data_IF_613913701065
#
_entry.id   IF_613913701065
#
_cell.length_a   1.000
_cell.length_b   1.000
_cell.length_c   1.000
_cell.angle_alpha   90.00
_cell.angle_beta   90.00
_cell.angle_gamma   90.00
#
_symmetry.space_group_name_H-M   'P 1'
#
loop_
_entity.id
_entity.type
_entity.pdbx_description
1 polymer ?
#
# COMPACT_ATOMS: atom_id res chain seq x y z
N UNK A 1 21.30 1.10 -18.33
CA UNK A 1 20.71 0.18 -19.26
C UNK A 1 20.33 -1.12 -18.12
N UNK A 2 21.48 -2.00 -18.03
CA UNK A 2 21.34 -2.82 -17.13
C UNK A 2 20.73 -3.21 -15.35
N UNK A 3 20.32 -1.91 -15.24
CA UNK A 3 19.72 -2.39 -13.84
C UNK A 3 18.19 -2.32 -13.74
N UNK A 4 17.57 -1.88 -15.09
CA UNK A 4 15.78 -2.38 -15.10
C UNK A 4 15.65 -3.79 -15.87
N UNK A 5 16.21 -4.48 -16.32
CA UNK A 5 16.50 -5.96 -16.27
C UNK A 5 16.43 -6.59 -15.11
N UNK A 6 17.19 -6.25 -14.26
CA UNK A 6 17.31 -6.94 -12.72
C UNK A 6 15.54 -6.91 -11.81
N UNK A 7 14.96 -6.01 -12.24
CA UNK A 7 13.32 -5.28 -11.87
C UNK A 7 12.47 -6.97 -12.48
N UNK A 8 12.98 -7.31 -13.37
CA UNK A 8 11.90 -7.67 -14.44
C UNK A 8 11.70 -9.35 -13.69
N UNK A 9 12.47 -9.92 -13.15
CA UNK A 9 12.45 -11.12 -12.31
C UNK A 9 11.05 -11.39 -11.25
N UNK A 10 11.07 -9.85 -10.44
CA UNK A 10 10.04 -10.28 -8.88
C UNK A 10 9.12 -10.16 -9.71
N UNK A 11 8.02 -11.40 -8.84
CA UNK A 11 7.12 -11.58 -9.15
C UNK A 11 6.14 -10.73 -8.04
N UNK A 12 4.86 -10.01 -8.71
CA UNK A 12 4.06 -9.50 -7.51
C UNK A 12 2.76 -10.27 -6.97
N UNK A 13 3.06 -10.20 -6.05
CA UNK A 13 1.38 -11.50 -5.26
C UNK A 13 0.38 -10.43 -4.60
N UNK A 14 -0.77 -10.54 -5.59
CA UNK A 14 -2.33 -9.91 -4.92
C UNK A 14 -2.48 -10.76 -3.39
N UNK A 15 -3.26 -9.97 -2.48
CA UNK A 15 -3.85 -10.70 -1.41
C UNK A 15 -4.85 -9.86 -0.83
N UNK A 16 -5.60 -10.42 0.38
CA UNK A 16 -6.19 -9.30 1.06
C UNK A 16 -6.11 -9.78 2.85
N UNK A 17 -6.13 -8.67 3.56
CA UNK A 17 -5.79 -8.50 5.00
C UNK A 17 -7.05 -8.64 5.36
N UNK A 18 -7.97 -9.06 6.22
CA UNK A 18 -8.56 -9.11 7.48
C UNK A 18 -8.51 -8.10 8.10
N UNK A 19 -9.19 -7.28 8.34
CA UNK A 19 -9.25 -5.71 9.27
C UNK A 19 -10.46 -5.92 10.01
N UNK A 20 -10.52 -5.18 11.26
CA UNK A 20 -11.80 -5.30 12.16
C UNK A 20 -13.03 -4.34 11.05
N UNK A 21 -12.77 -3.56 10.37
CA UNK A 21 -13.55 -2.57 9.64
C UNK A 21 -14.07 -3.53 8.40
N UNK A 22 -12.76 -4.64 7.67
CA UNK A 22 -13.21 -5.55 6.31
C UNK A 22 -12.32 -5.43 5.88
N UNK A 23 -11.55 -6.55 4.46
CA UNK A 23 -10.81 -6.70 3.80
C UNK A 23 -9.91 -5.88 3.28
N UNK A 24 -8.34 -5.47 3.61
CA UNK A 24 -7.70 -4.60 2.82
C UNK A 24 -6.89 -5.48 1.79
N UNK A 25 -7.25 -4.93 0.54
CA UNK A 25 -6.28 -5.44 -0.53
C UNK A 25 -5.21 -5.11 -0.93
N UNK A 26 -3.79 -5.39 -1.07
CA UNK A 26 -2.73 -5.27 -1.43
C UNK A 26 -2.48 -6.00 -2.12
N UNK A 27 -1.05 -5.49 -2.78
CA UNK A 27 0.20 -6.08 -3.64
C UNK A 27 0.95 -6.08 -3.03
N UNK A 28 2.01 -7.04 -2.85
CA UNK A 28 3.41 -7.14 -2.55
C UNK A 28 4.49 -7.53 -3.36
N UNK A 29 5.79 -7.51 -3.41
CA UNK A 29 6.73 -7.90 -3.82
C UNK A 29 8.38 -7.49 -3.24
N UNK A 30 8.96 -8.38 -2.79
CA UNK A 30 10.13 -8.57 -2.49
C UNK A 30 10.33 -9.91 -1.57
N UNK A 31 11.56 -9.89 -0.61
CA UNK A 31 11.48 -11.23 0.32
C UNK A 31 10.90 -11.07 1.55
N UNK A 32 10.28 -12.51 1.79
CA UNK A 32 10.27 -12.32 2.95
C UNK A 32 11.27 -11.65 4.51
N UNK A 33 11.03 -11.05 5.48
CA UNK A 33 11.84 -10.45 6.19
C UNK A 33 12.88 -9.52 6.04
N UNK A 34 12.55 -9.03 4.48
CA UNK A 34 13.15 -7.76 4.26
C UNK A 34 12.73 -6.42 5.15
N UNK A 35 13.35 -5.00 4.67
CA UNK A 35 12.74 -3.81 5.64
C UNK A 35 11.06 -3.58 5.28
N UNK A 36 10.17 -3.52 5.29
CA UNK A 36 9.04 -3.32 5.30
C UNK A 36 8.51 -2.04 4.48
N UNK A 37 8.09 -1.80 3.26
CA UNK A 37 7.68 -0.56 2.59
C UNK A 37 6.33 -0.60 1.98
N UNK A 38 5.72 0.18 2.94
CA UNK A 38 4.53 0.55 2.57
C UNK A 38 4.15 1.52 1.45
N UNK A 39 3.42 1.77 0.71
CA UNK A 39 3.17 2.28 -0.69
C UNK A 39 1.50 2.97 -0.26
N UNK A 40 1.27 4.27 -0.54
CA UNK A 40 -0.01 4.82 -0.50
C UNK A 40 -0.45 5.26 -1.41
N UNK A 41 -1.29 5.06 -2.23
CA UNK A 41 -1.63 5.50 -4.07
C UNK A 41 -2.10 7.09 -3.10
N UNK A 42 -2.39 7.63 -4.81
CA UNK A 42 -2.96 8.76 -4.69
C UNK A 42 -4.47 8.76 -5.01
N UNK A 43 -5.13 9.98 -5.17
CA UNK A 43 -6.34 9.94 -4.68
C UNK A 43 -7.14 10.56 -6.77
N UNK A 44 -7.38 10.01 -7.53
CA UNK A 44 -8.16 8.41 -7.16
C UNK A 44 -7.43 7.84 -7.48
N UNK A 45 -7.06 6.89 -7.14
CA UNK A 45 -6.43 5.47 -7.37
C UNK A 45 -6.50 4.33 -7.01
N UNK A 46 -5.82 3.17 -6.51
CA UNK A 46 -5.78 2.32 -5.94
C UNK A 46 -4.01 1.65 -6.39
N UNK A 47 -3.52 0.73 -6.09
CA UNK A 47 -2.42 -0.53 -5.16
C UNK A 47 -1.74 -0.59 -6.74
N UNK A 48 -2.77 -0.54 -7.73
CA UNK A 48 -1.73 -0.59 -9.13
C UNK A 48 -0.82 0.59 -10.07
N UNK A 49 -0.78 1.79 -8.92
CA UNK A 49 -0.38 2.59 -9.48
C UNK A 49 1.25 2.59 -9.18
N UNK A 50 1.30 1.54 -7.93
CA UNK A 50 2.70 0.95 -7.70
C UNK A 50 2.95 0.13 -8.27
N UNK A 51 2.56 -0.59 -8.75
CA UNK A 51 3.32 -1.81 -9.71
C UNK A 51 4.35 -2.20 -10.72
N UNK A 52 4.65 -0.67 -11.02
CA UNK A 52 5.62 -0.54 -11.83
C UNK A 52 6.83 -0.26 -10.83
N UNK A 53 6.84 0.22 -10.19
CA UNK A 53 7.59 0.55 -9.05
C UNK A 53 8.29 -0.82 -8.13
N UNK A 54 7.07 -1.69 -7.76
CA UNK A 54 7.37 -2.57 -6.79
C UNK A 54 8.77 -4.12 -6.71
N UNK A 55 8.95 -4.44 -8.34
CA UNK A 55 9.81 -4.90 -8.54
C UNK A 55 11.08 -4.36 -8.42
N UNK A 56 11.12 -2.95 -8.66
CA UNK A 56 12.18 -1.97 -8.84
C UNK A 56 12.42 -2.04 -7.00
N UNK A 57 11.81 -2.10 -6.17
CA UNK A 57 11.67 -1.86 -4.85
C UNK A 57 12.21 -3.00 -4.26
N UNK A 58 11.81 -4.31 -4.68
CA UNK A 58 12.20 -5.33 -4.55
C UNK A 58 13.83 -5.76 -4.70
N UNK A 59 14.28 -5.09 -5.85
CA UNK A 59 15.49 -5.31 -6.17
C UNK A 59 16.29 -4.43 -5.58
N UNK A 60 15.76 -3.61 -4.88
CA UNK A 60 16.72 -2.84 -3.75
C UNK A 60 16.71 -3.40 -2.43
N UNK A 61 15.79 -4.41 -2.17
CA UNK A 61 15.94 -5.05 -1.11
C UNK A 61 14.81 -4.57 0.22
N UNK A 62 13.96 -4.14 -0.44
CA UNK A 62 12.68 -3.70 0.42
C UNK A 62 11.69 -4.90 0.09
N UNK A 63 11.03 -5.40 1.44
CA UNK A 63 9.61 -5.63 0.59
C UNK A 63 8.74 -4.70 0.37
N UNK A 64 8.46 -4.51 -0.49
CA UNK A 64 7.48 -3.52 -0.76
C UNK A 64 5.64 -3.96 -1.02
N UNK A 65 4.97 -2.99 -0.54
CA UNK A 65 3.66 -3.23 -0.09
C UNK A 65 2.92 -2.28 -0.30
N UNK A 66 1.79 -2.68 -1.85
CA UNK A 66 0.87 -1.22 -2.05
C UNK A 66 -0.19 -1.68 -1.53
N UNK A 67 -0.71 -1.20 -0.77
CA UNK A 67 -2.11 -1.14 0.08
C UNK A 67 -3.40 -0.21 -0.81
N UNK A 68 -4.89 -1.10 -0.93
CA UNK A 68 -5.79 -0.08 -1.46
C UNK A 68 -6.11 0.22 -0.37
N UNK A 69 -6.43 1.75 0.20
CA UNK A 69 -6.47 2.22 1.19
C UNK A 69 -8.07 2.46 0.89
N UNK A 70 -8.82 2.10 2.75
CA UNK A 70 -9.78 1.85 2.28
C UNK A 70 -10.67 2.96 1.72
N UNK A 71 -12.08 2.00 1.32
CA UNK A 71 -12.63 2.83 0.33
C UNK A 71 -11.99 3.06 -1.28
N UNK A 72 -10.95 2.24 -1.60
CA UNK A 72 -10.59 2.31 -2.78
C UNK A 72 -10.46 1.15 -3.40
N UNK A 73 -10.15 1.43 -4.89
CA UNK A 73 -9.53 -0.73 -5.48
C UNK A 73 -10.31 -1.24 -4.84
N UNK A 74 -9.84 -2.58 -4.50
CA UNK A 74 -10.45 -3.90 -4.18
C UNK A 74 -10.88 -3.63 -2.36
N UNK A 75 -10.51 -2.80 -1.94
CA UNK A 75 -10.49 -2.82 -0.08
C UNK A 75 -11.82 -2.66 0.14
N UNK A 76 -12.37 -2.98 1.20
CA UNK A 76 -13.53 -2.27 1.94
C UNK A 76 -14.16 -1.46 1.08
N UNK A 77 -15.41 -0.87 1.43
CA UNK A 77 -15.99 -0.05 1.41
C UNK A 77 -16.63 0.96 2.71
N UNK A 78 -16.18 1.55 3.50
CA UNK A 78 -17.19 2.19 4.77
C UNK A 78 -18.32 2.23 4.31
N UNK A 79 -19.38 3.09 5.48
CA UNK A 79 -20.53 2.94 4.97
C UNK A 79 -20.37 4.97 5.22
N UNK A 80 -19.67 5.72 5.78
CA UNK A 80 -19.52 6.70 5.99
C UNK A 80 -18.18 6.76 5.68
N UNK A 81 -17.40 8.21 4.44
CA UNK A 81 -16.04 8.98 3.87
C UNK A 81 -15.31 8.85 5.31
N UNK A 82 -14.40 8.06 5.46
CA UNK A 82 -13.05 7.69 6.24
C UNK A 82 -12.39 10.10 6.33
N UNK A 83 -12.35 10.24 7.41
CA UNK A 83 -11.46 11.67 7.43
C UNK A 83 -9.77 10.46 7.32
N UNK A 84 -9.08 11.80 7.28
CA UNK A 84 -7.59 11.84 7.35
C UNK A 84 -7.20 10.62 8.41
N UNK A 85 -7.94 10.57 9.83
CA UNK A 85 -7.28 9.75 11.00
C UNK A 85 -8.33 8.72 10.37
N UNK A 86 -9.34 8.67 10.02
CA UNK A 86 -9.55 6.96 9.56
C UNK A 86 -8.98 6.26 8.50
N UNK A 87 -8.51 7.54 7.24
CA UNK A 87 -7.96 6.57 6.57
C UNK A 87 -6.39 5.98 7.18
N UNK A 88 -5.71 6.81 7.69
CA UNK A 88 -4.40 6.33 9.12
C UNK A 88 -4.59 5.16 9.76
N UNK A 89 -5.94 5.11 10.25
CA UNK A 89 -6.51 3.82 11.15
C UNK A 89 -6.34 2.89 10.28
N UNK A 90 -7.29 2.85 9.24
CA UNK A 90 -7.46 1.44 8.20
C UNK A 90 -6.03 0.98 7.67
N UNK A 91 -5.13 2.25 7.55
CA UNK A 91 -3.48 1.47 7.10
C UNK A 91 -2.89 0.63 8.04
N UNK A 92 -3.14 1.45 9.15
CA UNK A 92 -2.34 0.91 10.53
C UNK A 92 -2.67 -0.33 10.77
N UNK A 93 -4.32 -0.81 11.43
CA UNK A 93 -5.04 -1.85 11.59
C UNK A 93 -4.79 -3.20 9.83
N UNK A 94 -4.05 -2.74 8.41
CA UNK A 94 -3.91 -3.30 7.73
C UNK A 94 -2.47 -4.12 7.65
N UNK A 95 -1.59 -3.13 8.53
CA UNK A 95 -0.16 -3.27 8.33
C UNK A 95 -0.01 -4.13 9.34
N UNK A 96 -0.03 -3.98 10.39
CA UNK A 96 -0.71 -4.78 11.70
C UNK A 96 -1.01 -6.08 11.52
N UNK A 97 -2.65 -6.08 10.71
CA UNK A 97 -3.05 -7.48 10.63
C UNK A 97 -2.18 -8.50 10.02
N UNK A 98 -1.25 -7.66 8.27
CA UNK A 98 -0.15 -8.59 8.10
C UNK A 98 1.04 -9.04 8.83
N UNK A 99 1.17 -8.95 10.11
CA UNK A 99 1.92 -8.97 11.11
C UNK A 99 3.26 -7.86 11.07
N UNK A 100 3.33 -7.10 10.96
CA UNK A 100 4.57 -6.21 10.73
C UNK A 100 4.24 -5.16 12.08
N UNK A 101 5.45 -5.19 12.93
CA UNK A 101 5.58 -4.81 14.00
C UNK A 101 6.31 -3.85 14.81
N UNK A 102 7.41 -4.12 13.49
CA UNK A 102 9.10 -3.43 13.43
C UNK A 102 9.17 -1.87 13.13
N UNK A 103 10.17 -1.35 12.73
CA UNK A 103 10.53 -0.23 12.09
C UNK A 103 10.14 -0.54 10.59
N UNK A 104 9.42 0.38 9.94
CA UNK A 104 9.17 0.25 8.46
C UNK A 104 8.70 1.82 7.80
N UNK A 105 8.91 2.07 6.88
CA UNK A 105 8.83 3.40 5.71
C UNK A 105 7.64 3.02 5.09
N UNK A 106 6.81 4.88 5.08
CA UNK A 106 6.06 4.87 3.91
C UNK A 106 6.17 5.87 2.95
N UNK A 107 5.80 5.34 2.01
CA UNK A 107 5.82 6.13 0.92
C UNK A 107 4.43 6.76 0.47
N UNK A 108 3.90 7.65 0.15
CA UNK A 108 2.37 8.62 -0.43
C UNK A 108 2.95 9.28 -1.26
N UNK A 109 2.04 9.87 -2.05
CA UNK A 109 1.46 10.58 -3.10
C UNK A 109 0.84 11.22 -2.35
N UNK A 110 0.60 12.50 -3.23
CA UNK A 110 -1.26 13.84 -3.09
C UNK A 110 -2.15 12.98 -2.84
N UNK A 111 -2.42 12.67 -1.55
CA UNK A 111 -4.30 12.43 -1.53
C UNK A 111 -4.95 13.54 -1.08
N UNK A 112 -5.54 13.67 -2.07
CA UNK A 112 -7.00 14.57 -1.72
C UNK A 112 -7.92 14.01 -1.01
N UNK A 113 -8.00 14.71 0.05
CA UNK A 113 -9.39 14.23 0.88
C UNK A 113 -10.62 15.08 0.75
N UNK A 114 -11.64 14.27 0.15
CA UNK A 114 -13.09 15.13 -0.11
C UNK A 114 -13.60 16.17 0.68
N UNK A 115 -13.77 17.35 0.42
CA UNK A 115 -13.84 18.66 1.12
C UNK A 115 -12.85 19.36 2.01
N UNK A 116 -11.33 19.25 1.63
CA UNK A 116 -10.10 19.49 2.44
C UNK A 116 -10.02 21.08 1.39
N UNK A 117 -10.40 22.84 1.90
CA UNK A 117 -10.18 23.68 1.21
C UNK A 117 -9.01 24.14 0.70
N UNK A 118 -8.29 23.44 -0.57
CA UNK A 118 -7.35 24.37 -1.21
C UNK A 118 -7.01 25.45 -0.79
N UNK A 119 -6.03 25.94 0.35
CA UNK A 119 -5.85 27.28 0.84
C UNK A 119 -4.62 28.03 -0.25
#
# INVERSE_FOLDING_TARGET
>A
MARVEAASTWKIWKGYVDTPEGQVHYHRCGSDGAHPLILLHQWPDGATQWDPMLPVLAAKGFLAIALDMPMFGQSYKPEEEPDLGGFAEGVLAAVQALGYQGPMDYVGHHSEVPGWPCG
#
